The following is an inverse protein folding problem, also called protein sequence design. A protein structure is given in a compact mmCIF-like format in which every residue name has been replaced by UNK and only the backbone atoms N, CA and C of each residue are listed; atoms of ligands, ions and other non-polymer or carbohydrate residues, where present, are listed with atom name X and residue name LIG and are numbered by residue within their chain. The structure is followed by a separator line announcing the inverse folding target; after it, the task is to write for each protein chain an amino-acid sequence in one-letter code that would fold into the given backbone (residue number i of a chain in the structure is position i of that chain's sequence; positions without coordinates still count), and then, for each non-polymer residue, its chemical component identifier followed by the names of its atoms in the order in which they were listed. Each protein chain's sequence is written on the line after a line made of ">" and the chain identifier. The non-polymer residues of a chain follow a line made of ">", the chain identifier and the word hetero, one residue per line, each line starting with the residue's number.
data_IF_694544438949
#
_entry.id   IF_694544438949
#
_cell.length_a   1.000
_cell.length_b   1.000
_cell.length_c   1.000
_cell.angle_alpha   90.00
_cell.angle_beta   90.00
_cell.angle_gamma   90.00
#
_symmetry.space_group_name_H-M   'P 1'
#
loop_
_entity.id
_entity.type
_entity.pdbx_description
1 polymer ?
#
# COMPACT_ATOMS: atom_id res chain seq x y z
N UNK A 1 28.69 -63.65 -6.78
CA UNK A 1 28.54 -62.12 -6.24
C UNK A 1 27.89 -61.39 -7.08
N UNK A 2 26.62 -61.36 -7.88
CA UNK A 2 26.75 -59.94 -9.07
C UNK A 2 25.66 -58.91 -7.59
N UNK A 3 26.24 -57.43 -8.32
CA UNK A 3 25.89 -56.34 -7.72
C UNK A 3 24.67 -55.75 -8.05
N UNK A 4 23.84 -55.51 -7.23
CA UNK A 4 23.01 -54.94 -6.90
C UNK A 4 22.81 -53.78 -8.21
N UNK A 5 21.83 -53.92 -8.97
CA UNK A 5 21.25 -52.42 -10.02
C UNK A 5 20.50 -51.67 -8.97
N UNK A 6 20.64 -50.37 -8.54
CA UNK A 6 20.81 -48.98 -8.07
C UNK A 6 19.58 -48.48 -9.35
N UNK A 7 18.12 -48.97 -8.82
CA UNK A 7 16.70 -48.27 -9.17
C UNK A 7 16.47 -47.19 -8.37
N UNK A 8 16.67 -45.89 -9.47
CA UNK A 8 16.13 -44.49 -9.25
C UNK A 8 15.02 -44.69 -9.01
N UNK A 9 14.23 -44.08 -8.77
CA UNK A 9 12.40 -44.03 -8.38
C UNK A 9 12.40 -42.97 -9.30
N UNK A 10 10.96 -43.28 -10.43
CA UNK A 10 10.82 -41.91 -10.89
C UNK A 10 10.02 -41.04 -10.18
N UNK A 11 10.74 -39.68 -11.50
CA UNK A 11 9.85 -38.47 -10.33
C UNK A 11 8.22 -38.34 -10.74
N UNK A 12 7.45 -37.94 -8.89
CA UNK A 12 6.41 -37.86 -9.26
C UNK A 12 5.74 -37.06 -10.77
N UNK A 13 4.26 -37.77 -11.06
CA UNK A 13 3.91 -36.91 -11.65
C UNK A 13 3.37 -35.90 -11.89
N UNK A 14 3.34 -34.57 -12.82
CA UNK A 14 2.51 -33.09 -12.50
C UNK A 14 1.20 -33.32 -12.11
N UNK A 15 0.69 -32.72 -11.20
CA UNK A 15 -0.33 -32.41 -10.88
C UNK A 15 -1.78 -32.05 -11.84
N UNK A 16 -2.92 -32.54 -12.38
CA UNK A 16 -3.66 -32.22 -13.53
C UNK A 16 -4.00 -30.83 -13.15
N UNK A 17 -4.19 -30.09 -14.43
CA UNK A 17 -4.71 -28.76 -14.98
C UNK A 17 -5.56 -28.86 -15.11
N UNK A 18 -6.62 -28.06 -14.49
CA UNK A 18 -7.96 -27.32 -14.63
C UNK A 18 -8.87 -27.80 -14.64
N UNK A 19 -10.12 -28.27 -14.41
CA UNK A 19 -11.54 -28.38 -14.70
C UNK A 19 -12.06 -27.74 -14.68
N UNK A 20 -12.67 -26.74 -14.68
CA UNK A 20 -13.66 -25.68 -14.68
C UNK A 20 -15.39 -26.70 -14.10
N UNK A 21 -15.97 -26.64 -13.50
CA UNK A 21 -17.26 -26.38 -12.95
C UNK A 21 -17.92 -25.45 -13.33
N UNK A 22 -18.53 -25.42 -13.98
CA UNK A 22 -19.56 -24.63 -14.27
C UNK A 22 -20.56 -25.32 -13.36
N UNK A 23 -21.54 -24.90 -12.24
CA UNK A 23 -22.30 -25.09 -11.63
C UNK A 23 -23.98 -24.39 -12.35
N UNK A 24 -24.67 -24.71 -13.02
CA UNK A 24 -25.75 -23.99 -13.55
C UNK A 24 -26.68 -24.10 -12.26
N UNK A 25 -27.00 -22.86 -11.62
CA UNK A 25 -28.02 -22.52 -10.76
C UNK A 25 -28.99 -21.41 -11.54
N UNK A 26 -29.49 -21.68 -12.06
CA UNK A 26 -30.67 -20.61 -12.61
C UNK A 26 -31.87 -21.25 -12.72
N UNK A 27 -32.62 -20.84 -11.18
CA UNK A 27 -34.26 -20.45 -11.38
C UNK A 27 -34.66 -20.54 -9.58
N UNK A 28 -34.47 -19.06 -9.60
CA UNK A 28 -36.00 -18.50 -8.77
C UNK A 28 -35.36 -16.98 -9.00
N UNK A 29 -35.55 -16.11 -9.69
CA UNK A 29 -35.89 -14.70 -9.66
C UNK A 29 -36.88 -14.40 -10.63
N UNK A 30 -38.43 -14.81 -10.34
CA UNK A 30 -39.69 -14.18 -10.95
C UNK A 30 -40.49 -13.98 -9.78
N UNK A 31 -40.21 -12.43 -9.42
CA UNK A 31 -41.11 -11.60 -9.23
C UNK A 31 -41.17 -10.90 -7.84
N UNK A 32 -39.80 -9.61 -7.92
CA UNK A 32 -40.54 -8.21 -7.44
C UNK A 32 -39.71 -7.18 -8.36
N UNK A 33 -40.80 -7.09 -9.72
CA UNK A 33 -40.78 -6.01 -10.79
C UNK A 33 -41.51 -4.93 -9.51
N UNK A 34 -41.07 -3.49 -8.97
CA UNK A 34 -41.80 -2.65 -8.46
C UNK A 34 -40.74 -1.50 -7.98
N UNK A 35 -41.14 -0.25 -7.64
CA UNK A 35 -40.20 0.99 -8.24
C UNK A 35 -39.18 1.83 -7.34
N UNK A 36 -38.32 2.39 -7.99
CA UNK A 36 -37.92 3.63 -7.89
C UNK A 36 -39.20 4.38 -7.22
N UNK A 37 -38.66 4.60 -6.18
CA UNK A 37 -39.61 5.39 -5.02
C UNK A 37 -38.94 6.13 -4.05
N UNK A 38 -38.60 7.49 -4.28
CA UNK A 38 -39.11 8.52 -3.25
C UNK A 38 -37.88 8.17 -1.78
N UNK A 39 -37.02 8.79 -1.92
CA UNK A 39 -36.13 8.74 -0.39
C UNK A 39 -36.78 10.04 0.02
N UNK A 40 -38.00 9.86 0.47
CA UNK A 40 -38.49 11.18 1.39
C UNK A 40 -39.00 10.73 2.77
N UNK A 41 -38.41 11.29 3.91
CA UNK A 41 -38.93 10.89 5.14
C UNK A 41 -38.15 9.15 5.75
N UNK A 42 -37.67 9.70 7.05
CA UNK A 42 -37.81 10.61 8.01
C UNK A 42 -37.30 9.63 9.43
N UNK A 43 -36.63 10.37 10.44
CA UNK A 43 -35.97 10.06 11.32
C UNK A 43 -37.16 9.45 12.58
N UNK A 44 -37.67 8.57 12.85
CA UNK A 44 -38.31 8.09 13.85
C UNK A 44 -37.83 8.80 15.54
N UNK A 45 -38.49 10.23 15.60
CA UNK A 45 -38.59 10.34 16.88
C UNK A 45 -38.90 9.36 17.87
N UNK A 46 -38.28 8.78 19.29
CA UNK A 46 -38.39 7.80 20.20
C UNK A 46 -40.08 7.30 20.77
N UNK A 47 -39.47 6.59 21.48
CA UNK A 47 -40.93 6.01 22.28
C UNK A 47 -39.86 5.82 23.61
N UNK A 48 -40.47 6.61 24.27
CA UNK A 48 -40.06 6.28 26.19
C UNK A 48 -40.39 5.32 26.84
N UNK A 49 -39.36 5.21 27.82
CA UNK A 49 -39.86 3.64 28.45
C UNK A 49 -39.85 4.32 29.68
N UNK A 50 -40.72 4.26 30.58
CA UNK A 50 -41.06 3.96 31.75
C UNK A 50 -40.40 3.91 33.14
N UNK A 51 -39.71 4.64 33.75
CA UNK A 51 -38.75 4.98 35.10
C UNK A 51 -40.35 5.26 36.17
N UNK A 52 -40.87 4.82 37.10
CA UNK A 52 -41.31 5.50 38.16
C UNK A 52 -39.94 5.46 39.18
N UNK A 53 -39.45 6.73 39.63
CA UNK A 53 -38.84 7.05 40.43
C UNK A 53 -37.84 7.93 40.55
N UNK A 54 -38.02 9.64 40.45
CA UNK A 54 -37.33 10.60 41.39
C UNK A 54 -37.66 11.86 41.20
N UNK A 55 -37.46 12.20 42.14
CA UNK A 55 -37.90 13.27 43.37
C UNK A 55 -37.32 14.70 42.41
N UNK A 56 -38.74 15.34 42.11
CA UNK A 56 -39.05 16.57 41.27
C UNK A 56 -38.28 17.87 43.01
N UNK A 57 -37.37 18.41 41.91
CA UNK A 57 -36.66 19.57 42.13
C UNK A 57 -36.87 20.50 41.61
N UNK A 58 -37.88 21.36 41.70
CA UNK A 58 -38.14 22.47 40.54
C UNK A 58 -37.25 23.88 40.65
N UNK A 59 -36.34 23.68 39.56
CA UNK A 59 -35.36 24.86 39.19
C UNK A 59 -36.14 25.30 38.40
N UNK A 60 -36.34 26.49 38.70
CA UNK A 60 -37.32 28.10 37.85
C UNK A 60 -35.60 28.37 36.97
N UNK A 61 -35.75 27.90 35.76
CA UNK A 61 -34.86 28.23 34.81
C UNK A 61 -35.31 29.37 34.08
N UNK A 62 -34.82 30.59 34.41
CA UNK A 62 -34.79 31.63 33.61
C UNK A 62 -34.76 31.54 32.06
N UNK A 63 -35.46 31.56 31.08
CA UNK A 63 -35.42 31.87 29.87
C UNK A 63 -34.52 32.72 28.96
N UNK A 64 -33.32 31.60 28.63
CA UNK A 64 -32.06 32.40 27.88
C UNK A 64 -32.67 32.78 26.64
N UNK A 65 -32.66 33.87 26.13
CA UNK A 65 -32.61 34.70 25.25
C UNK A 65 -32.27 33.83 24.24
N UNK A 66 -33.46 33.49 22.38
CA UNK A 66 -32.74 32.95 21.63
C UNK A 66 -31.31 33.58 20.68
N UNK A 67 -30.25 32.96 20.63
CA UNK A 67 -29.04 33.13 20.30
C UNK A 67 -29.15 32.89 19.22
N UNK A 68 -28.62 34.50 18.66
CA UNK A 68 -28.68 34.69 16.84
C UNK A 68 -27.46 33.83 16.80
N UNK A 69 -27.48 32.81 15.12
CA UNK A 69 -27.29 32.12 14.33
C UNK A 69 -25.45 32.65 14.51
N UNK A 70 -24.58 32.19 14.92
CA UNK A 70 -23.34 32.42 15.24
C UNK A 70 -23.11 32.42 13.31
N UNK A 71 -22.26 33.47 12.68
CA UNK A 71 -22.22 33.43 11.17
C UNK A 71 -21.73 32.19 10.54
N UNK A 72 -21.51 30.87 9.95
CA UNK A 72 -21.13 29.93 9.70
C UNK A 72 -19.76 30.75 9.08
N UNK A 73 -18.49 30.73 9.89
CA UNK A 73 -17.09 30.88 8.97
C UNK A 73 -17.10 30.57 7.53
N UNK A 74 -17.21 30.77 6.72
CA UNK A 74 -17.26 30.38 5.53
C UNK A 74 -16.00 29.48 5.26
N UNK A 75 -16.06 28.29 4.46
CA UNK A 75 -15.47 26.82 4.69
C UNK A 75 -13.82 27.65 3.84
N UNK A 76 -12.80 26.70 4.70
CA UNK A 76 -11.74 27.96 4.39
C UNK A 76 -11.09 27.30 3.06
N UNK A 77 -10.27 28.22 2.48
CA UNK A 77 -10.21 28.15 0.80
C UNK A 77 -9.67 26.59 0.43
N UNK A 78 -10.23 26.29 -0.55
CA UNK A 78 -9.84 24.96 -1.00
C UNK A 78 -7.64 25.23 -0.94
N UNK A 79 -7.06 24.61 -0.35
CA UNK A 79 -5.51 24.15 -0.51
C UNK A 79 -5.22 24.07 -1.93
N UNK A 80 -4.20 25.13 -2.03
CA UNK A 80 -3.65 24.77 -3.92
C UNK A 80 -3.08 23.83 -4.08
N UNK A 81 -3.41 23.38 -5.38
CA UNK A 81 -3.04 22.01 -5.98
C UNK A 81 -1.37 21.99 -5.86
N UNK A 82 -1.12 21.28 -4.46
CA UNK A 82 -0.02 20.65 -4.38
C UNK A 82 0.37 19.58 -3.28
N UNK A 83 1.64 19.18 -3.45
CA UNK A 83 1.70 17.98 -2.91
C UNK A 83 1.07 17.47 -1.44
N UNK A 84 -0.09 16.53 -1.54
CA UNK A 84 -0.28 15.83 0.10
C UNK A 84 1.03 15.56 0.88
N UNK A 85 0.74 16.59 2.10
CA UNK A 85 2.05 15.95 2.91
C UNK A 85 2.29 14.81 3.15
N UNK A 86 3.63 14.12 3.07
CA UNK A 86 3.68 12.93 3.87
C UNK A 86 3.26 12.78 5.13
N UNK A 87 2.92 11.64 5.82
CA UNK A 87 2.62 11.11 6.89
C UNK A 87 3.71 10.36 7.25
N UNK A 88 3.90 10.99 8.49
CA UNK A 88 5.78 10.27 9.63
C UNK A 88 4.25 9.86 10.92
N UNK A 89 5.49 8.55 11.10
CA UNK A 89 5.00 8.46 12.82
C UNK A 89 6.50 9.14 13.75
N UNK A 90 5.82 10.03 14.78
CA UNK A 90 6.59 10.43 16.09
C UNK A 90 5.77 9.39 17.41
N UNK A 91 6.69 8.46 18.20
CA UNK A 91 6.00 7.80 19.02
C UNK A 91 5.24 6.47 18.97
N UNK A 92 4.17 7.29 19.57
CA UNK A 92 2.50 6.65 19.50
C UNK A 92 1.63 7.47 18.32
N UNK A 93 2.27 8.81 17.95
CA UNK A 93 1.56 9.63 16.90
C UNK A 93 1.64 9.62 15.48
N UNK A 94 0.83 9.53 14.95
CA UNK A 94 0.54 9.75 13.06
C UNK A 94 0.51 11.27 12.88
N UNK A 95 1.76 11.66 11.80
CA UNK A 95 2.04 12.98 11.42
C UNK A 95 1.46 13.45 10.50
N UNK A 96 0.79 14.38 10.24
CA UNK A 96 0.84 15.10 8.77
C UNK A 96 1.21 16.43 8.90
N UNK A 97 2.45 16.33 7.58
CA UNK A 97 3.01 17.60 7.30
C UNK A 97 3.95 18.18 8.82
N UNK A 98 4.08 17.28 9.95
CA UNK A 98 4.72 17.73 11.51
C UNK A 98 3.23 18.00 12.41
N UNK A 99 1.80 17.72 12.15
CA UNK A 99 0.72 17.82 13.03
C UNK A 99 0.67 16.49 13.40
N UNK A 100 -0.27 16.64 14.67
CA UNK A 100 -0.75 15.55 14.46
C UNK A 100 -2.27 15.07 13.50
N UNK A 101 -2.27 13.79 13.53
CA UNK A 101 -3.21 13.79 11.78
C UNK A 101 -4.02 12.11 12.41
N UNK A 102 -5.09 12.12 12.03
CA UNK A 102 -6.39 10.53 12.29
C UNK A 102 -6.60 10.39 11.25
N UNK A 103 -6.64 9.58 10.55
CA UNK A 103 -7.44 8.67 10.02
C UNK A 103 -8.90 8.30 9.56
N UNK A 104 -9.08 9.42 8.96
CA UNK A 104 -11.55 9.17 9.02
C UNK A 104 -11.24 9.05 7.46
N UNK A 105 -11.87 7.35 7.45
CA UNK A 105 -11.34 6.73 5.71
C UNK A 105 -12.96 6.16 6.09
N UNK A 106 -12.82 5.26 4.81
CA UNK A 106 -13.50 4.19 4.16
C UNK A 106 -12.73 3.28 3.84
N UNK A 107 -13.12 1.40 3.67
CA UNK A 107 -12.92 0.85 3.24
C UNK A 107 -13.26 0.44 1.91
N UNK A 108 -12.88 0.16 0.46
CA UNK A 108 -12.73 0.23 -0.52
C UNK A 108 -12.16 -1.23 -1.45
N UNK A 109 -12.85 -2.22 -0.94
CA UNK A 109 -11.92 -3.51 -2.24
C UNK A 109 -12.31 -3.70 -3.24
N UNK A 110 -13.48 -2.60 -4.01
CA UNK A 110 -13.41 -2.92 -5.30
C UNK A 110 -12.98 -1.65 -6.01
N UNK A 111 -12.57 -0.57 -5.64
CA UNK A 111 -11.76 0.49 -6.50
C UNK A 111 -10.60 0.15 -7.52
N UNK A 112 -9.38 -0.35 -6.24
CA UNK A 112 -8.10 -0.56 -6.57
C UNK A 112 -8.11 -1.77 -7.75
N UNK A 113 -8.99 -2.80 -7.82
CA UNK A 113 -8.97 -3.37 -8.75
C UNK A 113 -9.97 -4.43 -8.41
N UNK A 114 -9.62 -6.07 -8.83
CA UNK A 114 -10.53 -6.54 -9.61
C UNK A 114 -11.43 -7.68 -8.42
N UNK A 115 -11.74 -6.82 -6.79
CA UNK A 115 -12.69 -7.48 -6.38
C UNK A 115 -14.08 -7.05 -6.42
N UNK A 116 -14.69 -7.87 -6.29
CA UNK A 116 -15.97 -7.67 -6.87
C UNK A 116 -16.74 -7.97 -8.67
N UNK A 117 -18.11 -7.84 -8.52
CA UNK A 117 -18.59 -8.16 -9.93
C UNK A 117 -17.84 -7.19 -10.88
N UNK A 118 -18.79 -7.16 -12.19
CA UNK A 118 -17.95 -6.06 -13.41
C UNK A 118 -19.12 -4.80 -12.74
N UNK A 119 -19.86 -5.19 -12.29
CA UNK A 119 -20.97 -4.53 -12.45
C UNK A 119 -20.66 -2.91 -10.78
N UNK A 120 -20.19 -3.81 -10.08
CA UNK A 120 -19.25 -2.99 -8.33
C UNK A 120 -18.49 -2.56 -8.68
N UNK A 121 -17.68 -2.81 -9.70
CA UNK A 121 -16.02 -2.18 -10.54
C UNK A 121 -16.71 -0.83 -11.17
N UNK A 122 -15.91 0.75 -10.14
CA UNK A 122 -16.11 1.95 -10.30
C UNK A 122 -14.81 2.05 -11.63
N UNK A 123 -15.52 2.70 -12.31
CA UNK A 123 -14.21 3.35 -13.71
C UNK A 123 -13.39 4.27 -12.76
N UNK A 124 -12.54 5.14 -13.79
CA UNK A 124 -11.88 5.98 -12.99
C UNK A 124 -12.30 7.54 -12.88
N UNK A 125 -13.05 7.56 -13.66
CA UNK A 125 -14.28 8.68 -13.54
C UNK A 125 -15.00 8.86 -12.00
N UNK A 126 -15.52 7.38 -11.67
CA UNK A 126 -16.42 7.49 -10.67
C UNK A 126 -15.10 7.47 -9.30
N UNK A 127 -14.39 6.79 -9.33
CA UNK A 127 -13.28 7.06 -7.86
C UNK A 127 -12.78 8.34 -8.24
N UNK A 128 -12.55 9.04 -9.10
CA UNK A 128 -11.96 10.71 -8.64
C UNK A 128 -13.61 11.34 -8.27
N UNK A 129 -14.55 11.04 -9.12
CA UNK A 129 -15.94 11.32 -8.64
C UNK A 129 -16.08 11.59 -7.07
N UNK A 130 -15.70 10.13 -6.73
CA UNK A 130 -16.15 9.96 -4.87
C UNK A 130 -14.67 10.51 -4.09
N UNK A 131 -13.39 10.79 -4.97
CA UNK A 131 -12.45 11.24 -3.94
C UNK A 131 -13.00 12.60 -3.73
N UNK A 132 -13.96 13.60 -4.99
CA UNK A 132 -14.31 14.50 -5.01
C UNK A 132 -14.83 15.12 -4.22
N UNK A 133 -15.74 14.55 -3.66
CA UNK A 133 -16.84 14.17 -2.13
C UNK A 133 -16.32 13.83 -1.40
N UNK A 134 -15.17 13.89 -1.16
CA UNK A 134 -14.58 13.15 0.41
C UNK A 134 -14.76 14.51 1.02
N UNK A 135 -14.16 14.77 2.34
CA UNK A 135 -13.73 15.90 3.25
C UNK A 135 -12.59 16.10 2.76
N UNK A 136 -11.87 17.16 2.27
CA UNK A 136 -10.86 18.14 2.13
C UNK A 136 -9.98 18.52 2.89
N UNK A 137 -10.23 18.45 4.57
CA UNK A 137 -9.66 18.90 5.99
C UNK A 137 -7.99 18.54 6.05
N UNK A 138 -8.46 17.17 5.02
CA UNK A 138 -6.87 16.57 5.17
C UNK A 138 -6.94 15.54 6.05
N UNK A 139 -7.95 15.29 6.58
CA UNK A 139 -8.28 14.17 7.11
C UNK A 139 -8.50 12.63 6.49
N UNK A 140 -9.28 12.88 5.09
CA UNK A 140 -9.83 11.81 4.49
C UNK A 140 -8.84 10.91 4.01
N UNK A 141 -9.19 9.47 4.52
CA UNK A 141 -8.53 8.58 3.58
C UNK A 141 -9.24 7.01 3.15
N UNK A 142 -8.72 6.15 2.43
CA UNK A 142 -9.12 5.15 2.03
C UNK A 142 -8.32 4.00 2.23
N UNK A 143 -9.02 2.92 2.58
CA UNK A 143 -8.33 1.60 2.63
C UNK A 143 -9.09 1.31 1.37
N UNK A 144 -7.40 0.36 0.82
CA UNK A 144 -7.85 -0.55 -0.78
C UNK A 144 -7.00 -2.00 -0.77
N UNK A 145 -7.15 -2.64 -1.52
CA UNK A 145 -6.95 -4.04 -1.99
C UNK A 145 -6.27 -3.50 -3.03
N UNK A 146 -4.99 -4.56 -3.18
CA UNK A 146 -4.23 -4.47 -4.65
C UNK A 146 -3.20 -5.54 -4.33
N UNK A 147 -3.95 -7.08 -4.85
CA UNK A 147 -3.25 -8.25 -4.91
C UNK A 147 -2.24 -8.23 -6.64
N UNK A 148 -1.47 -9.41 -6.30
CA UNK A 148 -0.73 -9.93 -7.70
C UNK A 148 -1.29 -10.20 -8.71
N UNK A 149 -0.88 -9.65 -9.98
CA UNK A 149 -1.62 -9.78 -10.92
C UNK A 149 -3.43 -8.72 -11.09
N UNK A 150 -3.95 -8.11 -10.35
CA UNK A 150 -4.66 -6.71 -10.60
C UNK A 150 -4.02 -5.34 -11.54
N UNK A 151 -5.00 -4.68 -12.44
CA UNK A 151 -4.35 -3.90 -12.83
C UNK A 151 -3.84 -2.79 -12.32
N UNK A 152 -2.46 -2.32 -12.68
CA UNK A 152 -1.68 -1.25 -12.69
C UNK A 152 -2.34 -0.14 -12.83
N UNK A 153 -2.92 0.00 -13.84
CA UNK A 153 -3.42 1.29 -14.29
C UNK A 153 -4.33 1.50 -13.38
N UNK A 154 -5.31 0.46 -12.89
CA UNK A 154 -6.63 1.01 -12.42
C UNK A 154 -5.90 2.08 -10.87
N UNK A 155 -4.79 1.45 -10.19
CA UNK A 155 -4.20 1.73 -8.83
C UNK A 155 -3.55 2.91 -9.36
N UNK A 156 -2.88 3.29 -10.61
CA UNK A 156 -2.46 4.78 -10.81
C UNK A 156 -3.15 5.40 -10.98
N UNK A 157 -4.64 5.64 -11.58
CA UNK A 157 -5.63 6.13 -11.32
C UNK A 157 -6.25 6.53 -10.38
N UNK A 158 -6.28 5.53 -8.96
CA UNK A 158 -6.64 5.90 -7.76
C UNK A 158 -5.86 6.69 -6.95
N UNK A 159 -4.40 6.30 -7.05
CA UNK A 159 -3.59 7.36 -6.57
C UNK A 159 -3.17 8.29 -7.18
N UNK A 160 -3.57 9.21 -8.77
CA UNK A 160 -3.69 10.25 -9.26
C UNK A 160 -4.93 10.97 -8.76
N UNK A 161 -5.81 10.29 -8.75
CA UNK A 161 -7.34 10.72 -8.11
C UNK A 161 -7.27 11.02 -6.65
N UNK A 162 -6.58 10.48 -5.55
CA UNK A 162 -6.31 10.84 -4.19
C UNK A 162 -5.25 11.81 -4.01
N UNK A 163 -4.12 11.99 -4.57
CA UNK A 163 -3.41 13.46 -4.60
C UNK A 163 -3.84 14.26 -5.17
N UNK A 164 -4.70 14.60 -6.21
CA UNK A 164 -5.60 15.52 -6.51
C UNK A 164 -6.80 15.71 -5.77
N UNK A 165 -7.11 15.16 -4.89
CA UNK A 165 -8.39 15.34 -4.05
C UNK A 165 -7.61 15.35 -2.53
N UNK A 166 -6.59 15.28 -1.90
CA UNK A 166 -5.64 15.34 -0.94
C UNK A 166 -5.91 14.53 -0.07
N UNK A 167 -6.64 12.85 -0.32
CA UNK A 167 -7.23 12.38 0.35
C UNK A 167 -5.87 10.91 0.67
N UNK A 168 -5.90 10.49 1.67
CA UNK A 168 -4.48 8.99 1.34
C UNK A 168 -4.68 8.16 1.14
N UNK A 169 -4.22 7.45 0.41
CA UNK A 169 -4.35 5.77 0.72
C UNK A 169 -3.68 4.68 1.44
N UNK A 170 -4.39 3.64 1.91
CA UNK A 170 -3.55 2.50 2.63
C UNK A 170 -3.77 1.66 1.55
N UNK A 171 -2.52 0.94 1.29
CA UNK A 171 -3.44 0.41 -0.06
C UNK A 171 -2.33 -1.49 0.92
N UNK A 172 -3.45 -2.40 1.04
CA UNK A 172 -3.54 -3.80 1.29
C UNK A 172 -3.19 -4.81 0.63
N UNK A 173 -1.65 -5.31 0.84
CA UNK A 173 -1.32 -5.79 -0.30
C UNK A 173 -1.84 -7.49 -0.66
N UNK A 174 -2.57 -8.34 0.04
CA UNK A 174 -3.04 -9.25 -0.25
C UNK A 174 -4.30 -9.57 1.16
N UNK A 175 -4.40 -11.08 0.70
CA UNK A 175 -5.47 -11.15 1.60
C UNK A 175 -5.44 -12.61 2.57
N UNK A 176 -5.46 -12.48 3.80
CA UNK A 176 -5.36 -13.83 4.74
C UNK A 176 -6.32 -14.77 4.28
N UNK A 177 -7.28 -14.21 4.23
CA UNK A 177 -8.87 -15.13 4.64
C UNK A 177 -9.46 -15.98 3.52
N UNK A 178 -8.67 -15.86 2.59
CA UNK A 178 -9.06 -16.23 0.88
C UNK A 178 -10.48 -15.41 -0.02
N UNK A 179 -10.51 -14.27 0.63
CA UNK A 179 -11.45 -13.01 -0.24
C UNK A 179 -10.89 -12.49 -2.11
N UNK A 180 -11.66 -12.47 -2.50
CA UNK A 180 -11.37 -11.56 -3.77
C UNK A 180 -10.52 -12.49 -4.94
N UNK A 181 -10.33 -13.63 -4.25
CA UNK A 181 -9.68 -14.84 -5.54
C UNK A 181 -8.33 -14.99 -5.11
N UNK A 182 -7.90 -14.98 -3.32
CA UNK A 182 -6.95 -15.21 -2.67
C UNK A 182 -7.01 -16.23 -2.20
N UNK A 183 -6.35 -17.06 -2.06
CA UNK A 183 -5.64 -18.70 -1.07
C UNK A 183 -5.74 -17.61 0.49
N UNK A 184 -6.10 -18.61 1.31
CA UNK A 184 -6.29 -18.72 2.57
C UNK A 184 -4.47 -18.96 2.96
N UNK A 185 -4.14 -17.46 4.22
CA UNK A 185 -2.36 -17.53 4.63
C UNK A 185 -2.35 -17.87 5.87
N UNK A 186 -2.16 -19.98 5.78
CA UNK A 186 -2.26 -20.48 6.81
C UNK A 186 -0.59 -20.70 6.87
N UNK A 187 -0.51 -21.74 8.01
CA UNK A 187 1.23 -21.84 8.35
C UNK A 187 1.21 -22.65 7.34
N UNK A 188 1.20 -23.06 6.42
CA UNK A 188 1.19 -23.77 4.98
C UNK A 188 2.02 -23.22 3.81
N UNK A 189 1.08 -21.81 3.91
CA UNK A 189 1.41 -21.08 3.11
C UNK A 189 2.21 -20.27 3.36
N UNK A 190 2.76 -19.81 4.83
CA UNK A 190 3.82 -18.84 5.23
C UNK A 190 5.12 -20.25 5.78
N UNK A 191 5.20 -20.94 5.05
CA UNK A 191 6.28 -22.15 5.41
C UNK A 191 6.48 -22.44 3.55
N UNK A 192 5.74 -22.08 2.79
CA UNK A 192 6.06 -22.44 1.47
C UNK A 192 6.77 -21.06 1.06
N UNK A 193 8.10 -21.32 0.42
CA UNK A 193 9.28 -20.12 0.02
C UNK A 193 8.86 -19.54 -1.15
N UNK A 194 8.31 -20.44 -2.22
CA UNK A 194 7.42 -19.73 -3.59
C UNK A 194 6.68 -18.69 -3.51
N UNK A 195 5.90 -18.94 -2.75
CA UNK A 195 4.54 -18.10 -2.62
C UNK A 195 5.15 -17.05 -1.57
N UNK A 196 5.54 -16.96 -0.66
CA UNK A 196 6.24 -15.81 -0.47
C UNK A 196 7.55 -14.98 -1.11
N UNK A 197 8.11 -15.84 -1.73
CA UNK A 197 8.87 -14.90 -2.97
C UNK A 197 7.66 -14.08 -3.98
N UNK A 198 6.81 -14.67 -4.42
CA UNK A 198 6.04 -14.41 -5.01
C UNK A 198 5.74 -12.64 -4.73
N UNK A 199 4.76 -13.00 -3.32
CA UNK A 199 4.59 -12.13 -2.36
C UNK A 199 5.71 -10.87 -2.22
N UNK A 200 6.96 -11.21 -2.04
CA UNK A 200 7.71 -10.22 -1.72
C UNK A 200 8.14 -9.50 -2.90
N UNK A 201 8.00 -10.23 -4.17
CA UNK A 201 8.54 -9.16 -5.50
C UNK A 201 7.25 -8.42 -5.62
N UNK A 202 6.25 -8.65 -5.73
CA UNK A 202 4.54 -7.93 -5.78
C UNK A 202 4.98 -6.80 -4.93
N UNK A 203 5.14 -6.97 -3.51
CA UNK A 203 5.67 -5.84 -2.68
C UNK A 203 6.73 -5.00 -3.00
N UNK A 204 7.90 -5.38 -3.99
CA UNK A 204 8.86 -4.55 -4.05
C UNK A 204 8.89 -4.05 -5.38
N UNK A 205 7.78 -4.80 -6.13
CA UNK A 205 7.20 -3.94 -7.28
C UNK A 205 6.63 -2.51 -7.05
N UNK A 206 5.56 -2.67 -6.47
CA UNK A 206 4.85 -1.42 -5.29
C UNK A 206 5.56 -0.24 -5.16
N UNK A 207 6.46 -0.38 -4.07
CA UNK A 207 7.29 0.03 -3.67
C UNK A 207 8.21 0.73 -4.31
N UNK A 208 9.03 0.07 -5.34
CA UNK A 208 9.42 0.80 -6.25
C UNK A 208 8.54 1.50 -7.17
N UNK A 209 7.50 1.41 -7.24
CA UNK A 209 6.46 2.24 -8.57
C UNK A 209 5.84 3.13 -7.82
N UNK A 210 5.71 3.35 -6.79
CA UNK A 210 5.11 4.35 -5.50
C UNK A 210 5.97 5.17 -5.01
N UNK A 211 7.85 4.97 -5.25
CA UNK A 211 8.32 5.66 -4.46
C UNK A 211 8.48 7.25 -4.79
N UNK A 212 8.05 7.68 -3.27
CA UNK A 212 8.26 8.66 -3.26
C UNK A 212 6.68 9.72 -3.05
N UNK A 213 5.39 8.81 -3.72
CA UNK A 213 3.80 8.70 -3.73
C UNK A 213 3.87 9.28 -2.29
N UNK A 214 3.09 10.91 -1.85
CA UNK A 214 2.79 11.04 -0.74
C UNK A 214 1.40 11.31 -0.63
N UNK A 215 0.54 10.88 -1.81
CA UNK A 215 -0.88 10.28 -1.54
C UNK A 215 -1.18 8.61 -0.72
N UNK A 216 -0.03 8.18 -0.73
CA UNK A 216 0.17 7.16 -0.21
C UNK A 216 0.64 6.86 1.08
N UNK A 217 0.02 6.76 2.13
CA UNK A 217 0.08 6.74 3.94
C UNK A 217 1.02 5.70 4.20
N UNK A 218 0.05 4.63 4.07
CA UNK A 218 1.27 3.29 4.14
C UNK A 218 0.53 2.33 3.28
N UNK A 219 1.91 1.21 3.09
CA UNK A 219 1.29 -0.35 2.79
C UNK A 219 1.01 -1.36 3.83
N UNK A 220 0.20 -2.24 3.99
CA UNK A 220 -0.58 -3.35 4.85
C UNK A 220 -0.10 -4.52 4.02
N UNK A 221 0.43 -5.39 4.45
CA UNK A 221 0.55 -6.26 4.39
C UNK A 221 -0.34 -7.61 3.62
N UNK A 222 -0.96 -7.92 5.15
CA UNK A 222 -2.55 -8.54 4.70
C UNK A 222 -3.78 -7.80 5.43
N UNK A 223 -4.54 -8.00 4.69
CA UNK A 223 -5.98 -7.92 5.50
C UNK A 223 -6.42 -9.13 6.10
N UNK A 224 -6.74 -8.80 7.57
CA UNK A 224 -7.14 -10.23 8.41
C UNK A 224 -6.43 -10.94 8.82
N UNK A 225 -5.02 -11.11 8.70
CA UNK A 225 -4.57 -11.97 9.21
C UNK A 225 -4.51 -12.81 10.38
N UNK A 226 -4.62 -13.83 10.59
CA UNK A 226 -5.03 -15.12 11.39
C UNK A 226 -3.29 -15.32 12.53
N UNK A 227 -3.12 -15.83 13.69
CA UNK A 227 -2.05 -16.32 14.34
C UNK A 227 -1.48 -17.07 13.46
N UNK A 228 -1.67 -17.82 12.87
CA UNK A 228 -1.36 -18.87 12.08
C UNK A 228 -0.31 -19.71 12.45
N UNK A 229 -0.14 -20.17 13.72
CA UNK A 229 0.75 -20.85 14.85
C UNK A 229 2.11 -19.81 14.90
N UNK A 230 1.59 -18.56 14.89
CA UNK A 230 2.84 -17.70 15.08
C UNK A 230 3.84 -17.40 13.69
N UNK A 231 2.95 -18.04 12.84
CA UNK A 231 4.35 -17.87 11.59
C UNK A 231 3.93 -16.33 10.60
N UNK A 232 2.92 -15.98 11.02
CA UNK A 232 2.94 -14.60 10.58
C UNK A 232 4.14 -13.18 11.69
N UNK A 233 4.12 -13.55 12.42
CA UNK A 233 5.11 -13.17 13.32
C UNK A 233 6.63 -13.20 12.85
N UNK A 234 6.27 -14.43 12.83
CA UNK A 234 8.01 -14.84 11.80
C UNK A 234 8.61 -14.32 10.64
N UNK A 235 7.43 -14.39 9.71
CA UNK A 235 7.45 -13.69 8.31
C UNK A 235 7.66 -12.02 8.70
N UNK A 236 6.80 -11.61 9.49
CA UNK A 236 7.13 -9.61 9.53
C UNK A 236 9.00 -10.10 10.19
N UNK A 237 8.68 -10.56 11.01
CA UNK A 237 10.21 -10.61 11.83
C UNK A 237 11.52 -10.73 10.87
N UNK A 238 11.62 -11.72 10.24
CA UNK A 238 12.22 -11.86 9.10
C UNK A 238 12.30 -10.79 8.27
N UNK A 239 11.39 -10.28 7.55
CA UNK A 239 11.35 -9.39 6.83
C UNK A 239 12.06 -8.14 7.32
N UNK A 240 11.42 -7.39 8.48
CA UNK A 240 11.76 -6.14 9.24
C UNK A 240 13.82 -6.09 9.13
N UNK A 241 13.93 -7.50 9.86
CA UNK A 241 15.51 -7.95 9.68
C UNK A 241 15.99 -8.30 8.71
N UNK A 242 16.62 -6.67 7.75
CA UNK A 242 17.27 -6.89 7.15
C UNK A 242 18.42 -7.59 7.50
N UNK A 243 19.35 -9.04 6.88
CA UNK A 243 20.56 -9.40 7.33
C UNK A 243 21.34 -7.81 7.35
N UNK A 244 21.93 -7.60 8.08
CA UNK A 244 22.89 -6.32 8.21
C UNK A 244 24.10 -6.98 7.68
N UNK A 245 24.28 -6.90 6.34
CA UNK A 245 24.99 -7.14 5.09
C UNK A 245 26.35 -6.71 5.79
N UNK A 246 27.28 -8.28 6.63
CA UNK A 246 28.22 -8.39 7.58
C UNK A 246 28.56 -7.40 6.87
N UNK A 247 29.25 -5.98 7.22
CA UNK A 247 30.27 -5.14 6.65
C UNK A 247 31.64 -5.65 6.86
N UNK A 248 32.02 -6.80 5.91
CA UNK A 248 33.27 -7.47 5.73
C UNK A 248 33.84 -6.21 5.27
N UNK A 249 34.23 -5.31 6.28
CA UNK A 249 35.52 -4.11 5.76
C UNK A 249 35.45 -4.12 4.60
N UNK A 250 35.07 -2.45 4.39
CA UNK A 250 35.11 -1.88 2.80
C UNK A 250 34.11 -0.53 3.10
N UNK A 251 34.83 0.62 3.68
CA UNK A 251 34.01 1.99 4.09
C UNK A 251 33.41 2.55 2.84
N UNK A 252 32.15 2.32 2.86
CA UNK A 252 31.42 2.81 1.91
C UNK A 252 30.12 3.35 3.00
N UNK A 253 30.04 5.19 3.14
CA UNK A 253 29.22 5.11 3.79
C UNK A 253 27.69 4.93 3.30
N UNK A 254 26.53 4.99 4.87
CA UNK A 254 25.39 4.82 4.08
C UNK A 254 25.05 5.80 3.04
N UNK A 255 24.09 5.71 2.13
CA UNK A 255 23.43 6.58 1.18
C UNK A 255 22.80 7.25 1.71
N UNK A 256 23.04 8.39 2.43
CA UNK A 256 21.84 9.31 2.77
C UNK A 256 21.23 9.93 1.86
N UNK A 257 19.46 9.84 1.82
CA UNK A 257 18.48 10.33 1.13
C UNK A 257 18.26 11.81 1.27
N UNK A 258 18.60 12.36 -0.29
CA UNK A 258 18.37 13.93 -0.29
C UNK A 258 17.30 14.26 0.21
N UNK A 259 16.99 14.98 1.24
CA UNK A 259 15.90 15.66 1.46
C UNK A 259 15.46 16.13 0.05
N UNK A 260 13.91 15.90 0.02
CA UNK A 260 12.72 16.09 -0.69
C UNK A 260 12.72 17.74 -0.86
N UNK A 261 13.12 18.49 -2.02
CA UNK A 261 12.37 19.51 -2.73
C UNK A 261 12.53 20.58 -1.05
N UNK A 262 13.92 21.31 -1.32
CA UNK A 262 13.81 23.04 -1.25
C UNK A 262 13.26 23.52 -2.27
N UNK A 263 11.81 23.91 -2.75
CA UNK A 263 11.30 25.52 -3.05
C UNK A 263 11.55 26.11 -3.02
N UNK A 264 13.14 26.31 -3.86
CA UNK A 264 13.89 27.86 -3.98
C UNK A 264 13.18 28.89 -4.69
N UNK A 265 12.27 29.64 -3.99
CA UNK A 265 11.40 30.86 -3.86
C UNK A 265 12.57 32.12 -5.06
N UNK A 266 11.84 32.13 -6.20
CA UNK A 266 12.26 32.87 -7.47
C UNK A 266 12.44 34.27 -7.42
N UNK A 267 13.46 35.14 -6.42
CA UNK A 267 13.16 36.91 -6.82
C UNK A 267 14.31 37.07 -7.22
N UNK A 268 13.44 37.90 -8.59
CA UNK A 268 14.47 38.98 -9.04
C UNK A 268 15.30 39.59 -8.89
N UNK A 269 16.70 39.80 -9.37
CA UNK A 269 17.07 41.19 -9.37
C UNK A 269 18.41 40.67 -9.93
N UNK A 270 18.69 41.38 -11.24
CA UNK A 270 20.08 41.78 -11.82
C UNK A 270 21.06 42.72 -10.72
N UNK A 271 22.50 42.17 -10.56
CA UNK A 271 23.51 42.58 -10.88
C UNK A 271 24.64 42.02 -10.89
N UNK A 272 25.57 42.69 -11.56
CA UNK A 272 27.23 42.45 -11.60
C UNK A 272 28.07 42.41 -10.70
N UNK A 273 28.98 41.26 -10.48
CA UNK A 273 30.42 41.34 -9.28
C UNK A 273 31.36 40.24 -10.07
N UNK A 274 32.17 40.34 -10.39
CA UNK A 274 33.30 39.35 -10.62
C UNK A 274 33.57 39.02 -8.98
N UNK A 275 33.78 37.32 -8.67
CA UNK A 275 34.89 37.42 -7.66
C UNK A 275 35.25 35.69 -8.44
N UNK A 276 36.74 35.72 -8.59
CA UNK A 276 37.30 33.86 -8.45
C UNK A 276 37.45 33.58 -7.40
N UNK A 277 36.72 32.09 -7.60
CA UNK A 277 37.07 31.65 -6.36
C UNK A 277 37.58 29.73 -6.67
N UNK A 278 39.00 29.75 -6.17
CA UNK A 278 39.57 28.73 -6.28
C UNK A 278 39.33 27.59 -5.88
N UNK A 279 39.09 26.18 -7.33
CA UNK A 279 38.54 25.02 -6.74
C UNK A 279 39.70 24.12 -6.63
N UNK A 280 39.39 22.89 -5.72
CA UNK A 280 40.78 22.09 -5.51
C UNK A 280 40.72 20.86 -6.83
N UNK A 281 41.32 20.92 -7.30
CA UNK A 281 41.86 19.39 -7.85
C UNK A 281 41.66 17.95 -7.47
N UNK A 282 40.54 17.47 -7.60
CA UNK A 282 40.79 16.07 -6.78
C UNK A 282 41.76 15.33 -8.30
N UNK A 283 43.04 14.58 -8.69
CA UNK A 283 43.70 13.91 -9.08
C UNK A 283 42.94 12.55 -9.09
N UNK A 284 42.78 11.66 -10.19
CA UNK A 284 42.29 10.83 -10.71
C UNK A 284 43.28 10.14 -10.59
N UNK A 285 43.61 8.91 -9.96
CA UNK A 285 45.01 8.53 -9.96
C UNK A 285 44.35 6.83 -10.93
N UNK A 286 44.58 6.98 -12.25
CA UNK A 286 44.89 5.94 -12.97
C UNK A 286 45.50 5.46 -12.95
N UNK A 287 44.86 3.62 -12.46
CA UNK A 287 46.05 2.60 -12.02
C UNK A 287 45.73 2.01 -13.57
N UNK A 288 46.88 1.69 -14.09
CA UNK A 288 47.20 0.86 -15.47
C UNK A 288 47.49 -0.56 -14.92
N UNK A 289 46.94 -1.16 -15.18
CA UNK A 289 46.75 -2.90 -15.07
C UNK A 289 48.17 -3.48 -16.59
N UNK A 290 48.91 -3.79 -16.38
CA UNK A 290 50.05 -4.68 -17.01
C UNK A 290 49.53 -5.77 -17.26
N UNK A 291 49.74 -6.36 -18.28
CA UNK A 291 49.51 -7.84 -18.66
C UNK A 291 50.70 -8.68 -18.27
N UNK A 292 50.58 -9.67 -18.16
CA UNK A 292 52.19 -10.67 -18.52
C UNK A 292 51.42 -11.60 -19.62
N UNK A 293 52.70 -11.74 -20.52
CA UNK A 293 52.18 -12.74 -22.11
C UNK A 293 53.52 -13.64 -21.14
N UNK A 294 52.40 -15.34 -21.64
CA UNK A 294 52.75 -16.44 -21.42
C UNK A 294 54.55 -16.84 -21.29
N UNK A 295 54.41 -18.16 -20.68
CA UNK A 295 55.96 -19.06 -21.04
C UNK A 295 55.21 -20.69 -20.95
N UNK A 296 55.36 -21.22 -22.21
CA UNK A 296 54.71 -22.88 -22.39
C UNK A 296 54.96 -24.28 -21.73
N UNK A 297 54.12 -25.08 -21.68
CA UNK A 297 53.91 -26.15 -22.05
C UNK A 297 54.53 -27.14 -20.93
N UNK A 298 53.33 -27.97 -20.43
CA UNK A 298 53.44 -29.76 -20.25
C UNK A 298 51.90 -30.21 -20.21
N UNK A 299 51.64 -31.39 -21.02
CA UNK A 299 51.06 -32.14 -21.17
C UNK A 299 50.69 -33.16 -20.41
N UNK A 300 49.36 -34.22 -20.45
CA UNK A 300 49.61 -35.33 -20.43
C UNK A 300 48.53 -36.20 -21.38
N UNK A 301 48.84 -36.89 -22.25
CA UNK A 301 48.34 -37.97 -23.39
C UNK A 301 46.94 -38.47 -23.18
N UNK A 302 46.20 -38.89 -24.09
CA UNK A 302 44.78 -39.26 -24.01
C UNK A 302 44.97 -41.06 -23.74
N UNK A 303 44.37 -41.78 -22.76
CA UNK A 303 44.32 -42.90 -23.16
C UNK A 303 43.12 -43.29 -23.80
N UNK A 304 43.67 -44.39 -24.80
CA UNK A 304 42.31 -45.20 -25.59
C UNK A 304 41.37 -46.03 -25.33
N UNK A 305 40.07 -46.04 -26.35
CA UNK A 305 39.49 -47.30 -25.92
C UNK A 305 39.86 -48.45 -26.63
N UNK A 306 39.00 -49.32 -25.50
CA UNK A 306 38.65 -50.72 -26.06
C UNK A 306 37.29 -51.01 -25.71
#
# INVERSE_FOLDING_TARGET
>A
MPTSTDVRPAPPAAPPSRGRRVALVVALVLAVVLPAQLWTGGFPAGAPGDDPGSATRARSGTAAAPREPAARSAPPAAPATGAVPAITVDGDRILRGGEPWWFLGYNSFVWSGDCGTDEEKMSAADVEAWFASMRHDGHGAVRLFFYDGWSTERLDAAVAAARENGVYLAITLDDAIGGCGENDKDEAWFADSSERAVFRDHMTALLERYRGETAIAWFEYFNEPDYAGGALREFTTRWVRRPTRSTRTGCSPPARWPPTGSTARRTSATSTSRRASTSPRCTSTTRTRSSPTTAPACGPTPAGSR
#
